data_IF_777468215862
#
_entry.id   IF_777468215862
#
_cell.length_a   1.000
_cell.length_b   1.000
_cell.length_c   1.000
_cell.angle_alpha   90.00
_cell.angle_beta   90.00
_cell.angle_gamma   90.00
#
_symmetry.space_group_name_H-M   'P 1'
#
loop_
_entity.id
_entity.type
_entity.pdbx_description
1 polymer ?
#
# COMPACT_ATOMS: atom_id res chain seq x y z
N UNK A 1 -8.29 16.32 -8.00
CA UNK A 1 -8.57 17.25 -9.07
C UNK A 1 -7.82 18.57 -9.82
N UNK A 2 -6.99 18.96 -8.47
CA UNK A 2 -5.79 20.31 -9.15
C UNK A 2 -4.83 19.16 -9.85
N UNK A 3 -4.09 18.02 -9.63
CA UNK A 3 -2.92 17.27 -10.03
C UNK A 3 -3.28 16.80 -11.81
N UNK A 4 -4.95 16.62 -12.09
CA UNK A 4 -4.93 16.46 -13.71
C UNK A 4 -4.89 17.55 -14.31
N UNK A 5 -5.01 18.52 -13.98
CA UNK A 5 -5.53 20.05 -14.80
C UNK A 5 -3.91 20.26 -15.35
N UNK A 6 -2.71 19.97 -14.11
CA UNK A 6 -1.20 20.44 -14.26
C UNK A 6 -0.64 19.51 -15.51
N UNK A 7 -1.10 18.55 -16.00
CA UNK A 7 -0.79 17.59 -17.04
C UNK A 7 -0.34 18.56 -18.73
N UNK A 8 -1.59 19.01 -18.60
CA UNK A 8 -1.96 19.05 -20.27
C UNK A 8 -1.88 20.61 -20.18
N UNK A 9 -1.74 21.37 -18.95
CA UNK A 9 -0.98 23.03 -18.77
C UNK A 9 0.45 23.28 -18.88
N UNK A 10 1.14 21.87 -18.62
CA UNK A 10 2.37 21.64 -18.91
C UNK A 10 2.68 21.67 -20.67
N UNK A 11 1.90 20.35 -20.87
CA UNK A 11 1.82 20.27 -22.49
C UNK A 11 1.76 21.28 -23.27
N UNK A 12 0.67 22.48 -22.62
CA UNK A 12 0.23 23.36 -23.58
C UNK A 12 1.54 24.30 -23.88
N UNK A 13 1.81 24.71 -22.36
CA UNK A 13 3.43 25.80 -22.34
C UNK A 13 4.01 25.61 -22.96
N UNK A 14 4.68 23.73 -22.77
CA UNK A 14 5.68 23.14 -23.83
C UNK A 14 5.55 23.81 -25.90
N UNK A 15 4.31 23.39 -25.90
CA UNK A 15 4.05 23.63 -27.35
C UNK A 15 3.93 24.99 -27.53
N UNK A 16 3.73 25.90 -26.72
CA UNK A 16 3.77 27.46 -26.78
C UNK A 16 5.32 27.67 -27.11
N UNK A 17 5.52 27.04 -26.38
CA UNK A 17 7.18 28.10 -26.49
C UNK A 17 8.00 27.07 -27.07
N UNK A 18 7.31 25.42 -27.96
CA UNK A 18 7.81 24.80 -28.78
C UNK A 18 7.61 25.97 -30.03
N UNK A 19 6.67 26.25 -30.53
CA UNK A 19 5.98 27.49 -31.06
C UNK A 19 6.75 29.13 -31.47
N UNK A 20 6.82 29.61 -30.18
CA UNK A 20 7.66 30.94 -30.03
C UNK A 20 9.08 30.99 -30.39
N UNK A 21 9.69 29.79 -29.44
CA UNK A 21 11.36 30.20 -29.23
C UNK A 21 11.87 29.04 -30.06
N UNK A 22 11.53 28.62 -30.37
CA UNK A 22 12.51 26.95 -31.28
C UNK A 22 12.61 25.98 -30.60
N UNK A 23 12.63 25.30 -31.35
CA UNK A 23 12.95 23.35 -30.74
C UNK A 23 13.47 23.58 -29.81
N UNK A 24 14.88 24.19 -29.50
CA UNK A 24 15.55 23.65 -28.28
C UNK A 24 15.06 24.08 -26.90
N UNK A 25 14.60 25.01 -27.03
CA UNK A 25 13.72 25.81 -26.04
C UNK A 25 12.52 24.86 -25.24
N UNK A 26 11.39 24.47 -26.02
CA UNK A 26 10.68 23.92 -26.59
C UNK A 26 10.92 22.06 -25.76
N UNK A 27 11.74 22.23 -26.17
CA UNK A 27 12.69 20.68 -25.53
C UNK A 27 12.92 20.72 -24.04
N UNK A 28 13.80 21.83 -24.25
CA UNK A 28 14.21 22.20 -22.46
C UNK A 28 12.91 22.70 -21.73
N UNK A 29 12.31 23.38 -22.32
CA UNK A 29 11.16 23.40 -21.20
C UNK A 29 10.43 22.19 -20.84
N UNK A 30 10.25 20.93 -21.64
CA UNK A 30 9.33 19.86 -21.54
C UNK A 30 9.89 19.53 -20.22
N UNK A 31 11.25 19.00 -21.13
CA UNK A 31 12.22 18.05 -20.04
C UNK A 31 12.32 18.59 -18.70
N UNK A 32 11.90 19.77 -18.65
CA UNK A 32 12.47 20.61 -17.24
C UNK A 32 11.36 20.69 -16.17
N UNK A 33 9.97 20.57 -17.01
CA UNK A 33 8.49 20.58 -16.77
C UNK A 33 8.22 19.44 -16.15
N UNK A 34 8.89 17.98 -16.93
CA UNK A 34 8.66 16.67 -16.61
C UNK A 34 9.45 16.39 -15.21
N UNK A 35 10.47 17.00 -15.01
CA UNK A 35 11.60 16.85 -13.83
C UNK A 35 11.18 17.56 -12.65
N UNK A 36 10.33 18.66 -13.21
CA UNK A 36 9.88 19.63 -11.67
C UNK A 36 8.07 18.89 -11.43
N UNK A 37 7.72 18.26 -12.03
CA UNK A 37 6.56 17.85 -12.30
C UNK A 37 6.68 16.08 -11.54
N UNK A 38 7.67 15.62 -11.82
CA UNK A 38 8.58 14.36 -10.98
C UNK A 38 8.35 14.47 -9.71
N UNK A 39 9.44 15.85 -9.21
CA UNK A 39 9.85 15.97 -8.11
C UNK A 39 8.33 16.18 -7.10
N UNK A 40 7.51 17.13 -7.65
CA UNK A 40 6.34 17.09 -7.12
C UNK A 40 5.33 16.04 -6.57
N UNK A 41 5.39 15.33 -7.25
CA UNK A 41 4.88 13.97 -7.23
C UNK A 41 5.26 12.97 -6.09
N UNK A 42 6.30 13.05 -6.29
CA UNK A 42 7.30 12.56 -5.01
C UNK A 42 7.09 13.15 -3.98
N UNK A 43 7.24 14.01 -4.12
CA UNK A 43 6.92 14.80 -2.44
C UNK A 43 5.70 14.67 -2.17
N UNK A 44 4.66 14.62 -3.01
CA UNK A 44 3.12 14.44 -2.70
C UNK A 44 2.68 13.10 -2.52
N UNK A 45 3.25 12.17 -3.03
CA UNK A 45 3.20 10.48 -3.02
C UNK A 45 2.70 10.10 -1.68
N UNK A 46 3.77 10.52 -0.52
CA UNK A 46 3.43 9.74 0.72
C UNK A 46 2.35 10.52 1.70
N UNK A 47 2.23 11.68 1.28
CA UNK A 47 0.77 12.47 2.60
C UNK A 47 -0.27 11.99 1.39
N UNK A 48 -0.24 12.02 0.08
CA UNK A 48 -1.58 11.31 -0.71
C UNK A 48 -2.39 10.18 -0.27
N UNK A 49 -0.93 8.99 -0.07
CA UNK A 49 -1.14 7.73 0.45
C UNK A 49 -1.45 7.52 2.03
N UNK A 50 -0.87 8.48 3.13
CA UNK A 50 -1.70 9.10 3.86
C UNK A 50 -3.09 9.13 4.14
N UNK A 51 -3.13 9.84 3.82
CA UNK A 51 -4.64 10.95 3.33
C UNK A 51 -5.66 9.66 3.14
N UNK A 52 -5.44 8.39 1.45
CA UNK A 52 -6.15 8.16 1.03
C UNK A 52 -6.68 6.43 2.13
N UNK A 53 -5.70 6.35 3.04
CA UNK A 53 -5.56 5.35 3.86
C UNK A 53 -6.60 5.27 5.32
N UNK A 54 -6.21 6.73 5.47
CA UNK A 54 -7.16 7.90 6.57
C UNK A 54 -6.88 6.71 7.91
N UNK A 55 -7.22 7.20 8.64
CA UNK A 55 -6.94 6.18 10.33
C UNK A 55 -6.44 7.54 11.42
N UNK A 56 -6.94 7.04 12.68
CA UNK A 56 -6.11 7.54 13.76
C UNK A 56 -5.57 7.04 13.91
N UNK A 57 -4.87 7.90 14.62
CA UNK A 57 -3.15 7.42 15.36
C UNK A 57 -3.47 5.77 16.47
N UNK A 58 -3.01 4.86 16.45
CA UNK A 58 -3.16 3.59 17.41
C UNK A 58 -2.69 4.54 18.95
N UNK A 59 -3.43 4.26 19.54
CA UNK A 59 -2.83 3.91 21.44
C UNK A 59 -2.42 3.49 21.79
N UNK A 60 -1.26 3.13 22.43
CA UNK A 60 -0.50 2.03 23.29
C UNK A 60 -1.27 1.27 24.41
N UNK A 61 -2.35 2.29 24.64
CA UNK A 61 -3.14 1.57 26.04
C UNK A 61 -4.69 0.58 25.13
N UNK A 62 -5.19 0.77 24.62
CA UNK A 62 -6.08 0.63 24.01
C UNK A 62 -5.65 -0.61 22.89
N UNK A 63 -4.78 -0.37 22.36
CA UNK A 63 -4.04 -1.33 21.33
C UNK A 63 -3.13 -2.22 21.62
N UNK A 64 -2.80 -2.14 22.75
CA UNK A 64 -1.16 -3.17 23.47
C UNK A 64 -0.92 -3.91 22.52
N UNK A 65 -2.27 -4.85 22.19
CA UNK A 65 -2.03 -6.17 21.60
C UNK A 65 -1.10 -6.38 20.22
N UNK A 66 -1.73 -4.77 19.37
CA UNK A 66 -0.77 -4.49 18.09
C UNK A 66 0.24 -4.24 18.27
N UNK A 67 0.29 -3.02 19.35
CA UNK A 67 1.98 -2.55 20.13
C UNK A 67 2.45 -3.81 19.98
N UNK A 68 2.83 -4.98 20.73
CA UNK A 68 3.28 -5.85 21.79
C UNK A 68 3.58 -6.93 20.29
N UNK A 69 2.47 -6.57 19.35
CA UNK A 69 2.64 -7.92 18.20
C UNK A 69 3.83 -7.41 17.41
N UNK A 70 3.51 -6.09 16.36
CA UNK A 70 3.94 -5.51 16.01
C UNK A 70 5.77 -5.29 16.26
N UNK A 71 5.92 -5.06 17.18
CA UNK A 71 7.37 -4.95 18.18
C UNK A 71 7.83 -6.20 18.21
N UNK A 72 7.99 -7.52 18.81
CA UNK A 72 7.80 -8.69 18.37
C UNK A 72 8.76 -9.01 17.11
N UNK A 73 7.52 -8.90 16.03
CA UNK A 73 8.03 -9.23 15.05
C UNK A 73 8.85 -8.40 13.98
N UNK A 74 8.84 -7.41 14.47
CA UNK A 74 9.56 -6.41 14.11
C UNK A 74 11.12 -6.70 14.60
N UNK A 75 11.02 -6.90 15.60
CA UNK A 75 12.62 -8.07 15.72
C UNK A 75 12.84 -9.14 15.53
N UNK A 76 11.98 -9.91 15.01
CA UNK A 76 11.84 -11.25 14.15
C UNK A 76 12.41 -11.05 12.63
N UNK A 77 11.72 -10.15 12.21
CA UNK A 77 11.81 -9.62 11.00
C UNK A 77 12.90 -8.79 10.28
N UNK A 78 13.39 -8.00 11.79
CA UNK A 78 14.67 -6.93 10.83
C UNK A 78 14.28 -6.17 10.75
N UNK A 79 12.56 -5.54 10.62
CA UNK A 79 12.21 -4.60 10.00
C UNK A 79 11.82 -3.09 11.17
N UNK A 80 11.97 -2.03 10.54
CA UNK A 80 11.84 -0.59 11.44
C UNK A 80 10.73 -0.79 11.84
N UNK A 81 9.86 -0.38 13.23
CA UNK A 81 8.56 -0.01 13.97
C UNK A 81 7.83 0.80 12.75
N UNK A 82 6.82 0.99 12.13
CA UNK A 82 6.09 1.57 11.20
C UNK A 82 5.52 2.63 12.27
N UNK A 83 4.74 3.59 11.63
CA UNK A 83 3.61 4.49 12.28
C UNK A 83 2.56 3.63 12.83
N UNK A 84 1.65 3.39 13.59
CA UNK A 84 0.76 2.86 13.63
C UNK A 84 -0.63 3.43 13.99
N UNK A 85 -1.61 3.24 12.76
CA UNK A 85 -2.62 3.74 12.36
C UNK A 85 -3.85 2.80 12.68
N UNK A 86 -5.20 3.05 13.44
CA UNK A 86 -6.14 2.21 13.66
C UNK A 86 -7.58 3.03 12.08
N UNK A 87 -7.73 2.12 11.99
CA UNK A 87 -9.04 2.67 10.67
C UNK A 87 -10.86 2.04 10.97
N UNK A 88 -11.82 3.27 11.47
CA UNK A 88 -12.98 3.03 11.67
C UNK A 88 -13.76 2.19 10.59
N UNK A 89 -13.30 0.74 10.67
CA UNK A 89 -14.36 0.00 9.74
C UNK A 89 -14.13 -1.53 10.28
N UNK A 90 -15.36 -1.58 10.01
CA UNK A 90 -15.58 -2.74 10.74
C UNK A 90 -15.50 -4.40 9.67
N UNK A 91 -15.04 -3.89 8.65
CA UNK A 91 -14.20 -4.60 7.51
C UNK A 91 -12.85 -4.98 7.87
N UNK A 92 -12.70 -6.89 7.19
CA UNK A 92 -11.44 -7.03 7.79
C UNK A 92 -10.12 -6.84 6.83
N UNK A 93 -9.09 -5.44 7.11
CA UNK A 93 -8.07 -5.21 6.22
C UNK A 93 -7.44 -4.81 6.79
N UNK A 94 -5.70 -4.64 5.99
CA UNK A 94 -4.81 -3.67 6.72
C UNK A 94 -3.85 -2.98 5.36
N UNK A 95 -3.17 -2.02 5.51
CA UNK A 95 -2.28 -1.44 4.32
C UNK A 95 -1.26 -0.84 4.92
N UNK A 96 -0.62 -0.75 3.80
CA UNK A 96 0.65 -0.18 4.69
C UNK A 96 1.13 1.01 3.01
N UNK A 97 1.62 2.23 3.63
CA UNK A 97 2.32 3.33 2.50
C UNK A 97 3.38 3.78 2.90
N UNK A 98 4.60 4.35 2.51
CA UNK A 98 5.45 4.82 2.92
C UNK A 98 6.78 5.21 1.49
N UNK A 99 7.25 6.10 1.76
CA UNK A 99 8.23 6.32 0.62
C UNK A 99 9.77 5.22 0.84
N UNK A 100 9.87 5.12 2.27
CA UNK A 100 11.10 5.07 3.07
C UNK A 100 10.52 3.45 3.53
N UNK A 101 11.28 2.88 4.61
CA UNK A 101 11.16 1.84 5.61
C UNK A 101 11.16 3.25 7.02
N UNK A 102 11.91 4.10 6.99
CA UNK A 102 11.65 5.05 8.18
C UNK A 102 10.51 5.93 8.59
N UNK A 103 9.60 5.84 7.24
CA UNK A 103 8.49 6.77 7.04
C UNK A 103 6.88 5.91 6.80
N UNK A 104 7.37 4.04 7.04
CA UNK A 104 6.25 3.63 6.84
C UNK A 104 5.25 3.64 7.93
N UNK A 105 4.03 3.82 7.30
CA UNK A 105 2.92 3.62 7.77
C UNK A 105 2.12 2.47 7.93
N UNK A 106 1.81 1.53 9.04
CA UNK A 106 0.72 0.17 8.91
C UNK A 106 -0.56 0.80 9.53
N UNK A 107 -1.72 0.94 8.74
CA UNK A 107 -2.51 0.96 8.88
C UNK A 107 -3.79 -0.17 9.18
N UNK A 108 -4.51 -0.91 9.97
CA UNK A 108 -5.14 -1.75 10.24
C UNK A 108 -6.70 -1.49 10.55
N UNK A 109 -7.93 -2.26 10.11
CA UNK A 109 -8.90 -1.71 10.47
C UNK A 109 -9.37 -2.32 12.02
N UNK A 110 -10.41 -1.50 12.62
CA UNK A 110 -11.19 -2.03 14.21
C UNK A 110 -11.60 -3.17 13.46
N UNK A 111 -12.33 -3.83 12.89
CA UNK A 111 -12.69 -4.84 12.48
C UNK A 111 -11.80 -6.34 12.30
N UNK A 112 -10.39 -6.21 11.63
CA UNK A 112 -9.42 -6.74 11.67
C UNK A 112 -8.57 -7.42 13.39
N UNK A 113 -8.95 -6.62 13.91
CA UNK A 113 -8.27 -6.17 15.61
C UNK A 113 -9.68 -7.01 16.51
N UNK A 114 -10.60 -6.90 16.14
CA UNK A 114 -11.84 -7.17 16.94
C UNK A 114 -11.90 -9.04 16.71
N UNK A 115 -11.37 -8.81 15.26
CA UNK A 115 -12.19 -10.80 14.80
C UNK A 115 -10.92 -11.41 14.64
N UNK A 116 -10.04 -11.11 14.46
CA UNK A 116 -8.80 -12.14 14.19
C UNK A 116 -7.78 -12.44 15.44
N UNK A 117 -7.63 -14.09 15.72
CA UNK A 117 -6.74 -14.52 16.96
C UNK A 117 -5.84 -13.82 16.66
N UNK A 118 -4.76 -13.64 17.74
CA UNK A 118 -3.80 -13.36 18.03
C UNK A 118 -2.86 -13.80 16.93
N UNK A 119 -2.82 -15.02 16.89
CA UNK A 119 -1.33 -15.89 15.57
C UNK A 119 -2.27 -15.29 14.24
N UNK A 120 -3.73 -15.08 13.89
CA UNK A 120 -4.32 -14.83 12.37
C UNK A 120 -3.71 -13.35 12.26
N UNK A 121 -3.64 -12.74 13.34
CA UNK A 121 -3.31 -11.17 13.93
C UNK A 121 -2.00 -11.43 12.67
N UNK A 122 -0.97 -12.29 13.54
CA UNK A 122 0.07 -12.05 13.78
C UNK A 122 0.85 -12.46 12.15
N UNK A 123 -0.08 -13.60 11.24
CA UNK A 123 0.06 -13.63 9.78
C UNK A 123 0.40 -12.18 9.11
N UNK A 124 -1.03 -12.18 9.08
CA UNK A 124 -0.90 -10.78 8.47
C UNK A 124 -0.13 -9.71 8.52
N UNK A 125 -0.01 -9.08 10.01
CA UNK A 125 1.00 -8.17 10.07
C UNK A 125 2.36 -8.72 9.64
N UNK A 126 2.79 -10.00 9.87
CA UNK A 126 4.33 -10.38 9.06
C UNK A 126 4.24 -10.26 7.46
N UNK A 127 3.43 -10.35 7.74
CA UNK A 127 3.01 -10.02 5.60
C UNK A 127 2.82 -8.89 5.21
N UNK A 128 2.56 -7.40 6.00
CA UNK A 128 2.60 -5.94 6.01
C UNK A 128 4.35 -5.58 6.61
N UNK A 129 5.00 -6.09 7.41
CA UNK A 129 5.95 -5.65 7.53
C UNK A 129 7.00 -6.22 6.57
N UNK A 130 6.92 -7.45 5.89
CA UNK A 130 7.83 -7.98 4.71
C UNK A 130 7.81 -7.23 3.59
N UNK A 131 6.07 -6.70 3.07
CA UNK A 131 6.76 -5.63 2.30
C UNK A 131 7.17 -4.58 2.84
N UNK A 132 6.78 -3.65 3.64
CA UNK A 132 7.89 -2.85 4.69
C UNK A 132 9.80 -3.05 4.45
N UNK A 133 9.96 -4.09 4.70
CA UNK A 133 11.38 -4.60 4.97
C UNK A 133 11.99 -4.96 3.47
N UNK A 134 11.33 -5.22 2.15
CA UNK A 134 11.31 -5.77 0.66
C UNK A 134 11.72 -4.18 0.34
N UNK A 135 10.74 -2.96 0.59
CA UNK A 135 10.15 -1.97 -0.02
C UNK A 135 9.17 -2.39 -1.20
N UNK A 136 8.18 -3.15 -1.03
CA UNK A 136 7.80 -3.06 -2.14
C UNK A 136 6.45 -1.84 -1.80
N UNK A 137 5.90 -1.50 -0.52
CA UNK A 137 4.89 -0.42 -0.84
C UNK A 137 5.28 0.56 -1.39
N UNK A 138 6.71 1.06 -1.35
CA UNK A 138 7.40 2.02 -2.44
C UNK A 138 6.44 2.68 -3.36
N UNK A 139 6.43 1.18 -4.72
CA UNK A 139 5.47 1.54 -6.10
C UNK A 139 4.38 1.85 -5.95
N UNK A 140 3.47 0.75 -4.87
CA UNK A 140 2.17 0.88 -4.72
C UNK A 140 1.83 3.04 -4.06
N UNK A 141 2.89 3.32 -2.59
CA UNK A 141 2.48 4.55 -2.53
C UNK A 141 2.85 5.56 -3.48
N UNK A 142 3.92 5.71 -4.59
CA UNK A 142 3.54 6.61 -5.64
C UNK A 142 2.92 6.39 -6.60
N UNK A 143 2.01 5.20 -7.06
CA UNK A 143 1.04 4.55 -7.60
C UNK A 143 -0.31 5.94 -7.41
N UNK A 144 -0.31 5.79 -6.17
CA UNK A 144 -1.41 6.60 -5.55
C UNK A 144 -1.82 8.35 -5.87
N UNK A 145 -0.44 8.99 -5.92
CA UNK A 145 -0.10 10.46 -6.45
C UNK A 145 0.23 10.75 -7.26
N UNK A 146 0.54 9.53 -8.29
CA UNK A 146 0.34 9.63 -10.32
C UNK A 146 -0.59 8.66 -10.29
N UNK A 147 -0.96 9.00 -11.64
CA UNK A 147 -2.43 8.52 -12.34
C UNK A 147 -2.18 6.96 -12.21
N UNK A 148 -2.74 6.14 -11.40
CA UNK A 148 -2.51 4.78 -11.29
C UNK A 148 -2.57 3.67 -12.19
N UNK A 149 -2.28 4.22 -13.50
CA UNK A 149 -2.52 3.45 -14.65
C UNK A 149 -1.07 3.07 -15.57
N UNK A 150 -0.14 4.38 -15.46
CA UNK A 150 1.24 3.89 -15.50
C UNK A 150 2.36 3.87 -14.86
N UNK A 151 1.64 3.86 -13.32
CA UNK A 151 2.90 3.47 -12.72
C UNK A 151 2.84 1.47 -12.25
N UNK A 152 1.88 0.91 -12.94
CA UNK A 152 1.54 -0.56 -12.65
C UNK A 152 2.25 -1.10 -14.37
N UNK A 153 2.09 -0.38 -14.86
CA UNK A 153 3.01 -1.01 -16.28
C UNK A 153 4.64 -0.99 -16.12
N UNK A 154 5.16 0.03 -14.97
CA UNK A 154 6.89 -0.01 -15.09
C UNK A 154 7.25 -0.65 -14.24
N UNK A 155 6.47 -0.64 -13.01
CA UNK A 155 6.76 -1.45 -12.25
C UNK A 155 5.62 -2.62 -11.41
N UNK A 156 5.60 -4.06 -11.81
CA UNK A 156 4.61 -4.60 -11.27
C UNK A 156 4.89 -5.04 -10.46
N UNK A 157 3.98 -5.14 -9.27
CA UNK A 157 4.05 -4.83 -7.81
C UNK A 157 4.28 -6.64 -7.78
N UNK A 158 5.33 -7.02 -6.47
CA UNK A 158 5.70 -8.33 -6.32
C UNK A 158 4.52 -9.62 -5.83
N UNK A 159 4.47 -10.73 -6.55
CA UNK A 159 3.25 -10.93 -6.45
C UNK A 159 2.89 -11.57 -4.57
N UNK A 160 2.01 -11.35 -4.28
CA UNK A 160 0.78 -11.21 -3.29
C UNK A 160 1.46 -12.58 -2.39
N UNK A 161 1.60 -13.71 -3.39
CA UNK A 161 1.32 -14.87 -2.81
C UNK A 161 3.49 -15.37 -2.35
N UNK A 162 4.09 -14.49 -3.02
CA UNK A 162 5.67 -14.78 -2.75
C UNK A 162 5.82 -13.45 -1.19
N UNK A 163 5.43 -12.96 -1.33
CA UNK A 163 5.11 -11.90 0.28
C UNK A 163 4.50 -12.54 1.71
N UNK A 164 3.28 -13.66 0.97
CA UNK A 164 2.68 -14.31 1.76
C UNK A 164 3.67 -15.64 2.17
N UNK A 165 4.25 -16.31 1.51
CA UNK A 165 5.51 -17.47 1.51
C UNK A 165 6.82 -16.86 2.44
N UNK A 166 7.11 -15.42 2.35
CA UNK A 166 8.12 -14.72 2.97
C UNK A 166 7.56 -14.30 4.78
N UNK A 167 6.66 -14.25 4.85
CA UNK A 167 5.54 -14.06 6.23
C UNK A 167 5.93 -15.10 7.20
N UNK A 168 5.32 -15.79 6.17
CA UNK A 168 4.89 -17.59 6.93
C UNK A 168 6.46 -18.21 7.08
N UNK A 169 7.34 -17.62 6.38
CA UNK A 169 8.83 -18.00 6.85
C UNK A 169 9.42 -17.57 8.27
N UNK A 170 8.75 -16.30 8.19
CA UNK A 170 9.11 -15.67 9.51
C UNK A 170 8.42 -16.25 11.05
N UNK A 171 6.94 -16.59 10.90
CA UNK A 171 6.31 -16.48 11.60
C UNK A 171 6.23 -18.28 11.97
N UNK A 172 6.10 -19.14 11.12
CA UNK A 172 6.91 -21.08 10.69
C UNK A 172 5.48 -21.12 10.99
N UNK A 173 4.24 -20.70 10.90
CA UNK A 173 2.89 -21.10 11.24
C UNK A 173 1.74 -20.85 9.78
N UNK A 174 1.95 -21.35 9.10
CA UNK A 174 1.00 -20.80 7.85
C UNK A 174 -1.03 -21.16 8.11
N UNK A 175 -1.08 -21.52 9.29
CA UNK A 175 -1.94 -21.73 9.36
C UNK A 175 -3.09 -20.24 10.08
N UNK A 176 -1.82 -19.70 10.53
CA UNK A 176 -2.37 -18.40 11.45
C UNK A 176 -2.57 -17.27 10.20
N UNK A 177 -1.63 -17.37 8.85
CA UNK A 177 -2.10 -16.67 8.00
C UNK A 177 -3.21 -17.11 6.68
N UNK A 178 -3.60 -18.48 7.04
CA UNK A 178 -4.81 -19.23 6.41
C UNK A 178 -6.22 -18.91 7.14
N UNK A 179 -6.02 -18.75 8.29
CA UNK A 179 -7.12 -18.86 8.93
C UNK A 179 -7.55 -16.99 8.98
N UNK A 180 -6.76 -16.03 8.78
CA UNK A 180 -7.07 -14.58 8.47
C UNK A 180 -7.51 -14.50 7.11
N UNK A 181 -7.18 -15.13 5.72
CA UNK A 181 -7.34 -15.09 4.72
C UNK A 181 -9.06 -15.98 4.97
N UNK A 182 -9.32 -16.77 5.59
CA UNK A 182 -10.73 -17.47 5.06
C UNK A 182 -11.47 -16.70 5.87
N UNK A 183 -11.69 -16.10 7.33
CA UNK A 183 -12.40 -14.66 7.86
C UNK A 183 -12.44 -13.70 7.02
N UNK A 184 -11.02 -13.13 6.40
CA UNK A 184 -11.65 -12.11 5.40
C UNK A 184 -12.48 -12.73 4.10
N UNK A 185 -12.55 -13.38 3.15
CA UNK A 185 -13.15 -14.06 2.85
C UNK A 185 -14.58 -14.28 2.79
N UNK A 186 -14.61 -14.71 4.10
CA UNK A 186 -16.62 -15.02 4.81
C UNK A 186 -16.90 -13.22 5.50
N UNK A 187 -15.91 -12.36 5.63
CA UNK A 187 -16.73 -11.20 6.10
C UNK A 187 -16.38 -9.98 5.16
N UNK A 188 -15.90 -9.81 4.38
CA UNK A 188 -15.44 -9.12 3.24
C UNK A 188 -14.30 -7.95 3.64
N UNK A 189 -13.64 -7.78 3.37
CA UNK A 189 -12.55 -6.41 3.35
C UNK A 189 -12.31 -5.33 2.48
N UNK A 190 -13.48 -5.24 1.89
CA UNK A 190 -13.88 -3.66 1.24
C UNK A 190 -13.78 -2.40 2.40
N UNK A 191 -13.43 -1.55 2.20
CA UNK A 191 -13.03 -0.37 3.20
C UNK A 191 -13.98 1.28 2.32
N UNK A 192 -14.66 2.05 3.16
CA UNK A 192 -15.05 3.22 2.49
C UNK A 192 -13.83 3.79 2.25
N UNK A 193 -14.08 4.10 0.89
CA UNK A 193 -13.10 5.27 -0.39
C UNK A 193 -12.09 4.08 -0.73
N UNK A 194 -12.03 2.79 -0.67
CA UNK A 194 -11.49 1.73 -1.37
C UNK A 194 -11.65 2.00 -3.14
N UNK A 195 -10.41 1.98 -3.52
CA UNK A 195 -10.55 2.48 -4.99
C UNK A 195 -9.21 1.27 -5.94
N UNK A 196 -9.53 1.02 -7.15
CA UNK A 196 -8.13 0.55 -7.82
C UNK A 196 -6.85 1.42 -7.41
N UNK A 197 -6.64 2.69 -7.56
CA UNK A 197 -5.49 3.10 -7.17
C UNK A 197 -5.24 3.14 -5.75
N UNK A 198 -5.86 2.46 -4.88
CA UNK A 198 -5.22 2.38 -3.66
C UNK A 198 -5.54 1.00 -3.23
N UNK A 199 -5.89 0.21 -4.14
CA UNK A 199 -5.81 -1.48 -3.82
C UNK A 199 -4.66 -1.61 -3.62
N UNK A 200 -3.45 -1.67 -4.37
CA UNK A 200 -1.70 -1.94 -3.88
C UNK A 200 -1.02 -1.63 -2.78
N UNK A 201 -2.11 -0.95 -2.07
CA UNK A 201 -1.74 -0.80 -0.45
C UNK A 201 -2.21 -1.48 0.35
N UNK A 202 -2.77 -2.26 0.34
CA UNK A 202 -4.25 -3.01 1.04
C UNK A 202 -3.57 -4.50 1.14
N UNK A 203 -3.84 -5.21 2.18
CA UNK A 203 -3.30 -6.81 2.00
C UNK A 203 -4.87 -7.55 1.75
N UNK A 204 -5.63 -7.23 1.25
CA UNK A 204 -6.92 -7.77 0.22
C UNK A 204 -7.23 -6.54 -0.21
N UNK A 205 -8.02 -6.81 -1.44
CA UNK A 205 -8.66 -5.61 -2.09
C UNK A 205 -9.87 -4.67 -1.53
N UNK A 206 -9.84 -3.50 -1.62
CA UNK A 206 -10.28 -2.88 -0.86
C UNK A 206 -11.62 -2.44 -1.24
N UNK A 207 -12.31 -3.37 -2.43
CA UNK A 207 -13.35 -2.63 -3.27
C UNK A 207 -13.26 -1.87 -4.28
N UNK A 208 -13.88 -2.00 -4.94
CA UNK A 208 -14.21 -1.19 -6.31
C UNK A 208 -12.89 -2.01 -7.66
N UNK A 209 -12.37 -3.14 -7.59
CA UNK A 209 -11.54 -4.12 -8.27
C UNK A 209 -12.49 -4.62 -9.01
N UNK A 210 -12.48 -4.51 -10.28
CA UNK A 210 -13.25 -5.82 -11.02
C UNK A 210 -12.90 -7.46 -11.33
N UNK A 211 -11.44 -7.30 -10.88
CA UNK A 211 -10.35 -8.62 -11.04
C UNK A 211 -9.16 -7.93 -9.73
N UNK A 212 -9.42 -8.76 -8.80
CA UNK A 212 -8.34 -8.89 -7.71
C UNK A 212 -7.52 -9.31 -8.29
N UNK A 213 -6.10 -8.70 -8.16
CA UNK A 213 -4.72 -9.15 -8.76
C UNK A 213 -4.40 -10.28 -8.54
N UNK A 214 -4.81 -10.72 -7.46
CA UNK A 214 -5.11 -12.31 -6.82
C UNK A 214 -5.76 -12.43 -5.92
N UNK A 215 -6.70 -13.45 -6.46
CA UNK A 215 -8.21 -13.64 -5.46
C UNK A 215 -7.48 -14.30 -4.16
N UNK A 216 -8.18 -14.67 -2.85
CA UNK A 216 -8.21 -14.82 -1.34
C UNK A 216 -7.75 -16.46 -1.90
N UNK A 217 -9.03 -16.83 -2.67
CA UNK A 217 -9.05 -18.25 -2.45
C UNK A 217 -7.08 -18.92 -3.52
N UNK A 218 -6.83 -18.22 -4.33
CA UNK A 218 -5.46 -18.57 -5.01
C UNK A 218 -4.64 -18.19 -3.77
N UNK A 219 -4.18 -17.42 -2.74
CA UNK A 219 -3.98 -17.46 -1.70
C UNK A 219 -3.56 -18.45 -0.70
N UNK A 220 -4.80 -18.91 -0.33
CA UNK A 220 -5.33 -19.93 0.27
C UNK A 220 -4.36 -21.12 0.18
N UNK A 221 -4.65 -21.63 -1.00
CA UNK A 221 -4.35 -22.67 -2.01
C UNK A 221 -2.76 -22.80 -2.25
N UNK A 222 -2.77 -21.53 -2.70
CA UNK A 222 -0.82 -21.86 -2.86
C UNK A 222 -0.26 -21.66 -0.89
N UNK A 223 -0.56 -21.03 -0.25
CA UNK A 223 -0.44 -21.23 1.15
C UNK A 223 -0.62 -23.08 1.90
N UNK A 224 -1.27 -23.33 1.19
CA UNK A 224 -1.99 -24.73 2.02
C UNK A 224 -0.92 -25.91 0.79
N UNK A 225 0.27 -25.66 0.15
CA UNK A 225 1.09 -26.31 -0.63
C UNK A 225 2.49 -25.97 -0.03
N UNK A 226 2.56 -25.66 1.20
CA UNK A 226 3.81 -25.03 2.28
C UNK A 226 3.81 -26.01 3.51
#
# INVERSE_FOLDING_TARGET
MVIVASIPLGLVAGLLLLYYSGWVAGIGALVGGTVVFGIIMWWAAEPAARKALDGRPADPLSEARLFNLVEGLCATIGARKPELRVRDETTLNAAVCGRRRRTATLVVTEGLLAELTRVELEGVIAQQLTRIRCHDMLPATVTVATIGFFATLLSPPEPVTAMDRAAVSFTRYPPGLIGALEKMEAKGTEVRGGSRGTAQLWFADPGGTREPLTSLKDRIEALREL
#
